data_IF_404670786185
#
_entry.id   IF_404670786185
#
_cell.length_a   1.000
_cell.length_b   1.000
_cell.length_c   1.000
_cell.angle_alpha   90.00
_cell.angle_beta   90.00
_cell.angle_gamma   90.00
#
_symmetry.space_group_name_H-M   'P 1'
#
loop_
_entity.id
_entity.type
_entity.pdbx_description
1 polymer ?
#
# COMPACT_ATOMS: atom_id res chain seq x y z
N UNK A 1 3.28 -2.93 -0.73
CA UNK A 1 3.01 -2.18 0.04
C UNK A 1 2.17 -2.54 1.03
N UNK A 2 3.19 -2.28 2.82
CA UNK A 2 2.19 -2.65 3.99
C UNK A 2 1.81 -1.46 4.84
N UNK A 3 0.61 -1.36 5.32
CA UNK A 3 0.02 -0.31 5.77
C UNK A 3 -0.39 -0.43 7.84
N UNK A 4 -0.28 0.66 8.44
CA UNK A 4 -0.69 -0.17 9.38
C UNK A 4 -1.60 1.13 9.98
N UNK A 5 -2.58 1.09 10.80
CA UNK A 5 -3.06 2.27 11.83
C UNK A 5 -2.82 2.58 12.89
N UNK A 6 -2.03 3.50 12.88
CA UNK A 6 -1.40 3.97 14.23
C UNK A 6 -1.07 5.22 14.22
N UNK A 7 -2.21 6.11 15.02
CA UNK A 7 -1.90 7.40 14.64
C UNK A 7 -2.36 8.18 13.67
N UNK A 8 -2.60 7.03 12.37
CA UNK A 8 -2.45 7.91 11.23
C UNK A 8 -2.22 6.33 10.35
N UNK A 9 -2.32 6.43 9.46
CA UNK A 9 -2.09 5.35 8.05
C UNK A 9 -0.62 5.29 7.76
N UNK A 10 -0.11 4.76 8.68
CA UNK A 10 1.94 4.69 8.49
C UNK A 10 1.81 3.50 7.39
N UNK A 11 2.29 3.87 6.20
CA UNK A 11 3.06 2.90 4.77
C UNK A 11 4.44 2.67 4.66
N UNK A 12 4.38 1.48 4.54
CA UNK A 12 5.46 0.96 4.18
C UNK A 12 6.12 0.10 3.25
N UNK A 13 7.21 0.99 2.26
CA UNK A 13 7.04 0.45 0.49
C UNK A 13 8.45 -1.14 0.74
N UNK A 14 7.66 -1.74 0.62
CA UNK A 14 9.13 -3.26 0.29
C UNK A 14 9.40 -3.61 -1.03
N UNK A 15 10.83 -4.03 -1.19
CA UNK A 15 10.99 -4.46 -2.48
C UNK A 15 10.50 -5.43 -2.72
N UNK A 16 10.91 -6.30 -3.94
CA UNK A 16 10.15 -7.28 -4.56
C UNK A 16 10.25 -8.40 -3.93
N UNK A 17 11.24 -8.63 -3.30
CA UNK A 17 12.20 -9.44 -2.28
C UNK A 17 11.10 -9.68 -0.95
N UNK A 18 9.88 -8.92 -1.06
CA UNK A 18 9.00 -8.84 0.07
C UNK A 18 9.49 -8.41 1.50
N UNK A 19 11.08 -8.34 1.72
CA UNK A 19 12.03 -8.41 3.14
C UNK A 19 12.03 -7.08 3.26
N UNK A 20 13.21 -6.70 2.67
CA UNK A 20 13.91 -5.35 2.22
C UNK A 20 12.64 -3.94 2.14
N UNK A 21 12.74 -3.05 3.42
CA UNK A 21 11.81 -2.00 3.03
C UNK A 21 12.66 -1.19 2.25
N UNK A 22 11.98 0.11 1.56
CA UNK A 22 12.65 0.98 0.84
C UNK A 22 12.50 2.18 2.00
N UNK A 23 13.42 3.65 1.73
CA UNK A 23 13.93 3.97 2.61
C UNK A 23 12.63 5.01 3.01
N UNK A 24 11.27 5.31 1.80
CA UNK A 24 10.52 6.06 1.72
C UNK A 24 9.27 5.35 3.49
N UNK A 25 8.96 6.34 3.98
CA UNK A 25 7.35 6.08 4.69
C UNK A 25 6.86 6.74 4.90
N UNK A 26 5.32 6.57 4.57
CA UNK A 26 4.58 7.13 3.80
C UNK A 26 3.22 7.52 4.81
N UNK A 27 2.96 8.75 6.11
CA UNK A 27 1.55 8.33 7.07
C UNK A 27 0.78 9.19 6.05
N UNK A 28 -0.35 8.64 5.90
CA UNK A 28 -1.73 9.41 5.60
C UNK A 28 -2.51 9.38 6.56
N UNK A 29 -3.61 10.76 6.73
CA UNK A 29 -4.22 10.87 7.45
C UNK A 29 -5.66 9.89 7.11
N UNK A 30 -6.06 9.28 6.60
CA UNK A 30 -7.08 8.81 5.85
C UNK A 30 -6.52 7.59 5.19
N UNK A 31 -7.69 6.33 5.02
CA UNK A 31 -7.96 4.90 4.59
C UNK A 31 -7.70 5.51 3.02
N UNK A 32 -8.44 6.72 2.75
CA UNK A 32 -8.99 6.81 1.23
C UNK A 32 -7.86 7.17 0.13
N UNK A 33 -6.94 7.80 0.88
CA UNK A 33 -5.26 7.45 0.13
C UNK A 33 -4.51 5.80 -0.23
N UNK A 34 -4.73 4.91 0.34
CA UNK A 34 -4.73 3.74 0.47
C UNK A 34 -5.07 2.82 -0.65
N UNK A 35 -6.59 3.64 -0.49
CA UNK A 35 -7.52 2.93 -2.00
C UNK A 35 -7.30 3.37 -2.97
N UNK A 36 -6.80 4.69 -2.98
CA UNK A 36 -6.37 5.65 -4.44
C UNK A 36 -4.89 4.71 -5.05
N UNK A 37 -4.38 4.56 -4.03
CA UNK A 37 -2.92 3.59 -4.25
C UNK A 37 -3.32 2.51 -4.97
N UNK A 38 -4.53 1.48 -4.39
CA UNK A 38 -4.51 0.24 -4.79
C UNK A 38 -5.07 0.40 -6.05
N UNK A 39 -6.57 1.30 -6.38
CA UNK A 39 -7.10 1.88 -7.38
C UNK A 39 -6.04 1.93 -8.81
N UNK A 40 -4.99 2.62 -8.44
CA UNK A 40 -3.88 3.52 -9.10
C UNK A 40 -2.53 2.34 -10.00
N UNK A 41 -2.47 1.75 -9.31
CA UNK A 41 -1.11 1.08 -9.00
C UNK A 41 -1.13 -0.31 -8.62
N UNK A 42 -2.30 -1.34 -7.90
CA UNK A 42 -2.80 -2.27 -8.01
C UNK A 42 -2.73 -2.94 -9.35
N UNK A 43 -2.24 -3.95 -9.64
CA UNK A 43 -2.26 -5.02 -10.88
C UNK A 43 -3.45 -6.10 -10.54
N UNK A 44 -4.23 -6.22 -9.28
CA UNK A 44 -5.23 -6.77 -8.82
C UNK A 44 -6.31 -6.12 -8.51
N UNK A 45 -6.86 -5.27 -9.69
CA UNK A 45 -8.59 -5.00 -9.65
C UNK A 45 -9.49 -5.74 -9.28
N UNK A 46 -9.89 -7.30 -8.92
CA UNK A 46 -10.78 -7.75 -9.16
C UNK A 46 -11.77 -7.65 -7.80
N UNK A 47 -12.81 -7.72 -7.88
CA UNK A 47 -13.80 -7.08 -6.76
C UNK A 47 -13.14 -8.46 -5.38
N UNK A 48 -12.48 -9.25 -5.35
CA UNK A 48 -12.87 -10.15 -4.46
C UNK A 48 -11.26 -9.48 -3.80
N UNK A 49 -10.25 -8.86 -4.70
CA UNK A 49 -8.93 -8.03 -3.76
C UNK A 49 -9.19 -6.78 -3.52
N UNK A 50 -10.16 -6.14 -3.88
CA UNK A 50 -10.90 -4.91 -3.26
C UNK A 50 -11.74 -5.29 -2.35
N UNK A 51 -12.40 -6.13 -1.93
CA UNK A 51 -13.27 -6.74 -0.85
C UNK A 51 -12.04 -7.04 0.48
N UNK A 52 -10.79 -7.84 -0.32
CA UNK A 52 -9.73 -8.08 1.18
C UNK A 52 -8.79 -6.98 1.61
N UNK A 53 -8.67 -5.69 0.91
CA UNK A 53 -8.47 -4.54 1.07
C UNK A 53 -9.56 -3.85 2.33
N UNK A 54 -10.63 -3.35 1.82
CA UNK A 54 -11.62 -3.18 2.18
C UNK A 54 -11.65 -3.79 4.08
N UNK A 55 -11.67 -5.08 4.10
CA UNK A 55 -11.65 -6.01 5.43
C UNK A 55 -9.97 -5.55 5.99
N UNK A 56 -8.53 -5.22 5.17
CA UNK A 56 -7.65 -4.88 5.52
C UNK A 56 -7.64 -3.60 6.50
N UNK A 57 -8.04 -2.85 5.58
CA UNK A 57 -8.59 -1.05 6.28
C UNK A 57 -9.45 -1.67 7.20
N UNK A 58 -10.21 -1.91 7.55
CA UNK A 58 -11.77 -2.13 8.52
C UNK A 58 -10.39 -3.03 9.95
N UNK A 59 -9.58 -3.52 9.95
CA UNK A 59 -8.96 -4.52 11.10
C UNK A 59 -8.07 -3.67 11.26
N UNK A 60 -7.78 -2.59 10.53
CA UNK A 60 -6.31 -1.40 10.86
C UNK A 60 -5.10 -1.81 10.19
N UNK A 61 -5.15 -2.67 9.43
CA UNK A 61 -3.87 -3.17 8.66
C UNK A 61 -4.08 -4.36 7.63
N UNK A 62 -2.93 -3.77 6.63
CA UNK A 62 -2.67 -5.14 5.97
C UNK A 62 -1.75 -4.79 5.02
N UNK A 63 -1.75 -5.76 3.83
CA UNK A 63 -0.13 -5.48 2.51
C UNK A 63 -1.27 -5.26 1.04
N UNK A 64 -1.22 -4.54 0.42
CA UNK A 64 -1.68 -4.61 -1.73
C UNK A 64 -0.03 -4.73 -2.27
N UNK A 65 -0.18 -5.29 -3.33
CA UNK A 65 0.62 -5.69 -4.06
C UNK A 65 0.60 -4.25 -5.35
N UNK A 66 1.99 -3.42 -5.29
CA UNK A 66 1.57 -2.63 -6.04
C UNK A 66 2.48 -2.61 -7.57
N UNK A 67 2.48 -2.08 -8.86
CA UNK A 67 3.24 -2.51 -9.91
C UNK A 67 3.70 -1.20 -10.20
N UNK A 68 4.57 -0.54 -9.20
CA UNK A 68 5.28 0.66 -10.20
C UNK A 68 5.74 1.14 -11.07
N UNK A 69 6.20 1.93 -12.01
CA UNK A 69 6.92 2.07 -13.00
C UNK A 69 8.35 2.50 -12.48
N UNK A 70 9.07 1.85 -13.06
CA UNK A 70 11.03 2.21 -12.71
C UNK A 70 10.74 3.74 -12.20
N UNK A 71 10.03 4.58 -12.50
CA UNK A 71 10.06 6.22 -12.21
C UNK A 71 9.31 6.60 -11.25
N UNK A 72 8.71 5.63 -10.92
CA UNK A 72 7.75 5.90 -9.62
C UNK A 72 8.52 4.72 -8.39
N UNK A 73 9.08 3.76 -8.88
CA UNK A 73 9.83 3.01 -7.57
C UNK A 73 11.42 4.18 -7.20
N UNK A 74 11.92 4.28 -7.72
CA UNK A 74 12.95 5.48 -7.92
C UNK A 74 12.80 6.87 -6.98
N UNK A 75 11.28 7.11 -7.03
CA UNK A 75 10.96 7.99 -5.91
C UNK A 75 11.05 7.50 -4.75
N UNK A 76 10.62 6.21 -4.59
CA UNK A 76 10.46 5.94 -2.72
C UNK A 76 11.83 5.16 -2.78
N UNK A 77 12.91 4.66 -3.54
CA UNK A 77 14.41 4.79 -2.69
C UNK A 77 14.83 5.88 -1.97
#
# INVERSE_FOLDING_TARGET
MFFMHNNGWSCQFLESDLKTSLRRKLTFASAAKIREMFDRFSEDQKLEARQALDYAISIGRGSIWLDLSPEQYEKLR
#
